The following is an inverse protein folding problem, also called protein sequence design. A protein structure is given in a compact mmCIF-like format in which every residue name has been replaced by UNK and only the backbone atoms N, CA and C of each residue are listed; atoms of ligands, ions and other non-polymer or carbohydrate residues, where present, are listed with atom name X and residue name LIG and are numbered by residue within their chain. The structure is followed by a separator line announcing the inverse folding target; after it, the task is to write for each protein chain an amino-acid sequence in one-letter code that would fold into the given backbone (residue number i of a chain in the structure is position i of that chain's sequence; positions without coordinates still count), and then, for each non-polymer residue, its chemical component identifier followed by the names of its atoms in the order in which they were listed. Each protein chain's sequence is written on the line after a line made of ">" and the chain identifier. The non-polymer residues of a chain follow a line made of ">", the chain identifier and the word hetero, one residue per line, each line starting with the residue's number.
data_IF_763777400700
#
_entry.id   IF_763777400700
#
_cell.length_a   1.000
_cell.length_b   1.000
_cell.length_c   1.000
_cell.angle_alpha   90.00
_cell.angle_beta   90.00
_cell.angle_gamma   90.00
#
_symmetry.space_group_name_H-M   'P 1'
#
loop_
_entity.id
_entity.type
_entity.pdbx_description
1 polymer ?
#
# COMPACT_ATOMS: atom_id res chain seq x y z
N UNK A 1 10.36 60.62 5.83
CA UNK A 1 10.40 61.86 5.24
C UNK A 1 9.07 61.64 3.70
N UNK A 2 8.04 62.75 4.14
CA UNK A 2 7.06 62.76 3.20
C UNK A 2 5.60 61.44 3.42
N UNK A 3 4.95 62.19 4.24
CA UNK A 3 3.18 61.82 4.35
C UNK A 3 2.24 62.42 2.69
N UNK A 4 2.19 62.13 2.57
CA UNK A 4 0.40 62.78 1.91
C UNK A 4 -0.80 61.87 1.54
N UNK A 5 -1.94 62.26 2.42
CA UNK A 5 -3.14 62.26 2.83
C UNK A 5 -4.05 62.02 1.21
N UNK A 6 -4.70 61.37 0.86
CA UNK A 6 -5.90 61.89 0.23
C UNK A 6 -7.43 61.69 0.63
N UNK A 7 -8.07 62.12 1.22
CA UNK A 7 -9.62 62.23 1.54
C UNK A 7 -10.66 61.56 0.42
N UNK A 8 -11.16 60.75 1.26
CA UNK A 8 -12.68 60.53 1.03
C UNK A 8 -13.87 61.92 0.35
N UNK A 9 -14.28 61.99 -0.85
CA UNK A 9 -16.15 61.92 -0.69
C UNK A 9 -16.95 61.00 -1.35
N UNK A 10 -17.80 60.31 -1.14
CA UNK A 10 -19.35 61.11 -0.69
C UNK A 10 -20.04 60.44 -1.46
N UNK A 11 -21.49 60.23 -1.20
CA UNK A 11 -22.93 60.15 -1.37
C UNK A 11 -23.15 59.89 -2.97
N UNK A 12 -23.85 58.64 -3.79
CA UNK A 12 -25.48 59.27 -3.67
C UNK A 12 -25.81 57.82 -5.02
N UNK A 13 -27.24 58.14 -4.15
CA UNK A 13 -28.68 57.36 -4.99
C UNK A 13 -28.63 56.08 -5.71
N UNK A 14 -29.57 55.37 -5.03
CA UNK A 14 -30.41 53.89 -5.14
C UNK A 14 -31.19 54.17 -6.28
N UNK A 15 -31.70 53.89 -7.26
CA UNK A 15 -33.20 53.77 -7.16
C UNK A 15 -33.77 52.18 -7.32
N UNK A 16 -35.13 52.22 -6.03
CA UNK A 16 -36.18 50.99 -6.03
C UNK A 16 -36.58 50.85 -7.75
N UNK A 17 -36.59 49.68 -8.31
CA UNK A 17 -37.37 48.54 -9.00
C UNK A 17 -37.82 47.58 -8.29
N UNK A 18 -39.16 48.27 -8.02
CA UNK A 18 -40.55 47.18 -7.67
C UNK A 18 -40.72 45.94 -8.44
N UNK A 19 -40.79 44.15 -8.08
CA UNK A 19 -42.11 43.89 -8.06
C UNK A 19 -41.76 43.09 -9.05
N UNK A 20 -42.03 41.60 -9.64
CA UNK A 20 -43.59 40.86 -9.12
C UNK A 20 -42.64 39.44 -9.32
N UNK A 21 -43.54 38.83 -8.93
CA UNK A 21 -43.35 37.45 -8.14
C UNK A 21 -43.25 36.29 -9.14
N UNK A 22 -42.40 35.53 -8.53
CA UNK A 22 -42.55 34.16 -9.48
C UNK A 22 -43.25 32.66 -7.90
N UNK A 23 -43.90 31.98 -8.19
CA UNK A 23 -44.66 31.30 -7.81
C UNK A 23 -43.71 30.22 -7.44
N UNK A 24 -43.60 29.79 -5.71
CA UNK A 24 -42.91 28.55 -5.63
C UNK A 24 -43.80 27.43 -5.78
N UNK A 25 -43.40 26.44 -6.26
CA UNK A 25 -43.50 25.12 -6.32
C UNK A 25 -43.59 24.42 -5.18
N UNK A 26 -44.60 23.71 -4.18
CA UNK A 26 -44.25 22.92 -3.44
C UNK A 26 -43.96 21.59 -3.28
N UNK A 27 -42.83 21.20 -2.71
CA UNK A 27 -42.14 19.43 -2.88
C UNK A 27 -43.48 18.37 -3.05
N UNK A 28 -42.99 17.33 -3.94
CA UNK A 28 -43.85 16.38 -4.10
C UNK A 28 -44.14 15.53 -3.02
N UNK A 29 -45.34 15.11 -2.41
CA UNK A 29 -45.70 14.15 -1.04
C UNK A 29 -45.52 12.89 -1.30
N UNK A 30 -44.31 12.21 -0.71
CA UNK A 30 -44.15 10.78 -0.36
C UNK A 30 -45.71 10.41 -0.26
N UNK A 31 -46.73 9.99 -1.41
CA UNK A 31 -47.57 9.10 -1.23
C UNK A 31 -47.95 7.81 -2.69
N UNK A 32 -47.17 7.54 -3.24
CA UNK A 32 -47.68 6.41 -4.35
C UNK A 32 -46.48 5.61 -4.49
N UNK A 33 -46.63 4.78 -3.77
CA UNK A 33 -45.85 3.64 -4.10
C UNK A 33 -46.61 2.12 -3.21
N UNK A 34 -47.92 2.01 -3.40
CA UNK A 34 -48.48 0.82 -2.93
C UNK A 34 -49.52 0.47 -4.20
N UNK A 35 -49.13 -1.62 -4.67
CA UNK A 35 -49.89 -1.86 -5.01
C UNK A 35 -49.91 -2.46 -6.57
N UNK A 36 -49.25 -2.77 -7.00
CA UNK A 36 -49.74 -4.19 -7.85
C UNK A 36 -49.15 -5.70 -7.50
N UNK A 37 -50.08 -6.44 -6.59
CA UNK A 37 -49.94 -7.77 -6.60
C UNK A 37 -50.14 -8.43 -7.94
N UNK A 38 -49.12 -9.01 -8.38
CA UNK A 38 -49.89 -9.70 -9.55
C UNK A 38 -50.29 -11.34 -8.68
N UNK A 39 -51.47 -11.64 -8.84
CA UNK A 39 -51.95 -13.12 -8.40
C UNK A 39 -51.44 -13.70 -9.63
N UNK A 40 -50.46 -14.72 -9.71
CA UNK A 40 -49.98 -16.05 -10.08
C UNK A 40 -51.29 -17.27 -9.48
N UNK A 41 -52.22 -17.56 -10.42
CA UNK A 41 -52.71 -18.97 -9.97
C UNK A 41 -51.69 -19.95 -9.94
N UNK A 42 -51.85 -20.88 -8.71
CA UNK A 42 -51.16 -22.32 -8.42
C UNK A 42 -51.92 -23.27 -9.59
N UNK A 43 -51.09 -23.80 -10.38
CA UNK A 43 -51.37 -24.57 -11.14
C UNK A 43 -50.24 -26.06 -10.37
N UNK A 44 -50.88 -26.91 -9.79
CA UNK A 44 -50.44 -27.97 -9.52
C UNK A 44 -50.30 -29.25 -10.27
N UNK A 45 -48.49 -29.30 -11.04
CA UNK A 45 -48.15 -30.60 -11.91
C UNK A 45 -47.49 -31.23 -11.36
N UNK A 46 -47.04 -32.41 -10.61
CA UNK A 46 -46.17 -32.92 -9.88
C UNK A 46 -45.20 -33.30 -10.63
N UNK A 47 -44.07 -33.20 -10.68
CA UNK A 47 -42.62 -33.93 -11.50
C UNK A 47 -42.93 -35.00 -11.03
N UNK A 48 -42.68 -35.81 -12.06
CA UNK A 48 -42.68 -37.07 -12.41
C UNK A 48 -40.84 -37.43 -11.72
N UNK A 49 -40.18 -37.55 -10.96
CA UNK A 49 -39.09 -37.34 -10.60
C UNK A 49 -38.42 -38.54 -10.77
N UNK A 50 -38.95 -39.82 -11.20
CA UNK A 50 -38.63 -41.65 -11.57
C UNK A 50 -37.48 -41.68 -12.39
N UNK A 51 -37.63 -41.09 -13.38
CA UNK A 51 -36.76 -41.19 -14.93
C UNK A 51 -35.46 -40.52 -15.08
N UNK A 52 -35.17 -39.19 -14.71
CA UNK A 52 -33.81 -39.05 -14.78
C UNK A 52 -32.97 -39.47 -13.67
N UNK A 53 -33.27 -39.58 -12.74
CA UNK A 53 -32.44 -40.38 -11.77
C UNK A 53 -31.84 -41.71 -12.32
N UNK A 54 -32.47 -42.18 -12.71
CA UNK A 54 -31.85 -43.60 -13.34
C UNK A 54 -31.49 -43.60 -14.69
N UNK A 55 -31.12 -42.12 -15.35
CA UNK A 55 -30.22 -42.14 -16.44
C UNK A 55 -29.22 -41.53 -16.00
N UNK A 56 -29.33 -40.86 -15.35
CA UNK A 56 -28.23 -40.40 -14.85
C UNK A 56 -26.41 -41.47 -14.11
N UNK A 57 -27.34 -42.30 -13.00
CA UNK A 57 -27.24 -43.20 -12.70
C UNK A 57 -26.01 -44.00 -13.56
N UNK A 58 -27.02 -44.66 -14.94
CA UNK A 58 -26.04 -45.25 -15.75
C UNK A 58 -25.03 -44.80 -16.61
N UNK A 59 -25.09 -43.65 -16.93
CA UNK A 59 -24.51 -42.54 -17.25
C UNK A 59 -22.96 -42.94 -16.57
N UNK A 60 -22.92 -42.59 -15.42
CA UNK A 60 -21.50 -42.28 -14.61
C UNK A 60 -21.24 -43.58 -14.38
N UNK A 61 -22.00 -44.78 -14.33
CA UNK A 61 -21.33 -46.14 -14.34
C UNK A 61 -20.60 -46.24 -15.60
N UNK A 62 -20.95 -46.07 -16.82
CA UNK A 62 -20.51 -46.24 -18.17
C UNK A 62 -19.11 -45.19 -17.86
N UNK A 63 -19.10 -44.25 -17.88
CA UNK A 63 -17.50 -43.58 -17.42
C UNK A 63 -16.77 -43.86 -16.67
N UNK A 64 -17.59 -44.35 -15.35
CA UNK A 64 -16.55 -45.25 -14.58
C UNK A 64 -15.81 -46.41 -15.07
N UNK A 65 -16.66 -47.69 -15.83
CA UNK A 65 -16.26 -48.22 -16.12
C UNK A 65 -15.14 -48.56 -17.57
N UNK A 66 -15.43 -47.02 -18.19
CA UNK A 66 -14.36 -46.77 -19.45
C UNK A 66 -13.29 -45.89 -19.02
N UNK A 67 -13.19 -45.26 -17.48
CA UNK A 67 -11.89 -45.09 -17.18
C UNK A 67 -10.70 -46.08 -16.51
N UNK A 68 -11.75 -47.10 -16.11
CA UNK A 68 -11.13 -48.19 -15.21
C UNK A 68 -10.39 -49.10 -16.35
N UNK A 69 -10.92 -49.25 -17.69
CA UNK A 69 -9.81 -49.96 -18.51
C UNK A 69 -8.78 -49.04 -19.29
N UNK A 70 -8.92 -47.98 -19.46
CA UNK A 70 -8.12 -47.16 -19.60
C UNK A 70 -6.88 -46.59 -18.96
N UNK A 71 -7.50 -46.81 -18.02
CA UNK A 71 -6.37 -46.49 -16.37
C UNK A 71 -5.30 -47.80 -16.41
N UNK A 72 -6.27 -49.22 -16.64
CA UNK A 72 -5.57 -50.46 -16.17
C UNK A 72 -4.57 -50.74 -17.73
N UNK A 73 -5.12 -50.13 -19.18
CA UNK A 73 -4.31 -50.11 -19.82
C UNK A 73 -2.68 -49.25 -20.34
N UNK A 74 -3.14 -48.07 -19.42
CA UNK A 74 -2.02 -46.98 -19.58
C UNK A 74 -1.20 -47.88 -18.61
N UNK A 75 -1.82 -48.49 -17.32
CA UNK A 75 -0.65 -48.81 -16.28
C UNK A 75 0.47 -50.46 -17.11
N UNK A 76 -0.68 -50.78 -17.61
CA UNK A 76 0.29 -51.95 -18.72
C UNK A 76 0.98 -51.72 -19.58
N UNK A 77 1.00 -50.67 -20.42
CA UNK A 77 1.74 -50.54 -21.16
C UNK A 77 3.10 -49.41 -20.97
N UNK A 78 3.15 -49.22 -19.28
CA UNK A 78 4.11 -48.48 -18.85
C UNK A 78 5.05 -49.46 -18.33
N UNK A 79 4.49 -50.49 -17.70
CA UNK A 79 4.73 -51.61 -17.13
C UNK A 79 6.14 -52.62 -18.66
N UNK A 80 5.54 -52.43 -19.66
CA UNK A 80 6.41 -53.08 -20.46
C UNK A 80 7.75 -51.91 -21.37
N UNK A 81 7.82 -50.54 -20.74
CA UNK A 81 8.68 -49.88 -21.11
C UNK A 81 9.81 -49.53 -20.35
N UNK A 82 9.74 -50.38 -19.39
CA UNK A 82 11.00 -50.45 -17.93
C UNK A 82 11.76 -51.53 -18.52
N UNK A 83 11.88 -52.76 -19.30
CA UNK A 83 12.25 -53.59 -19.69
C UNK A 83 13.41 -53.82 -21.21
N UNK A 84 13.71 -52.78 -20.78
CA UNK A 84 15.88 -52.83 -21.65
C UNK A 84 16.23 -51.65 -22.31
N UNK A 85 16.65 -50.74 -21.34
CA UNK A 85 17.47 -49.93 -21.82
C UNK A 85 18.45 -50.21 -20.57
N UNK A 86 19.89 -50.58 -20.64
CA UNK A 86 20.45 -50.48 -19.77
C UNK A 86 20.97 -49.11 -20.06
N UNK A 87 21.04 -48.04 -19.83
CA UNK A 87 21.66 -46.63 -20.08
C UNK A 87 22.60 -46.59 -18.27
N UNK A 88 23.95 -46.27 -18.27
CA UNK A 88 24.56 -46.47 -17.57
C UNK A 88 24.49 -44.52 -17.01
N UNK A 89 23.41 -44.50 -16.07
CA UNK A 89 23.34 -43.32 -15.40
C UNK A 89 24.65 -43.03 -14.47
N UNK A 90 25.63 -42.41 -15.04
CA UNK A 90 26.19 -41.94 -13.75
C UNK A 90 25.25 -41.24 -12.67
N UNK A 91 25.14 -41.71 -11.68
CA UNK A 91 24.74 -41.39 -10.32
C UNK A 91 25.70 -40.27 -9.93
N UNK A 92 25.16 -39.00 -10.15
CA UNK A 92 26.18 -37.66 -9.55
C UNK A 92 25.15 -37.67 -8.18
N UNK A 93 25.96 -38.52 -6.74
CA UNK A 93 25.71 -38.49 -5.70
C UNK A 93 25.81 -36.95 -5.79
N UNK A 94 24.57 -36.50 -5.39
CA UNK A 94 24.65 -34.90 -5.03
C UNK A 94 24.41 -35.20 -3.13
N UNK A 95 25.51 -35.49 -2.55
CA UNK A 95 25.89 -35.07 -0.59
C UNK A 95 24.39 -35.09 -0.34
N UNK A 96 23.60 -35.45 0.29
CA UNK A 96 22.86 -34.42 0.76
C UNK A 96 23.34 -33.71 2.13
N UNK A 97 22.14 -32.30 1.14
CA UNK A 97 22.38 -31.25 1.89
C UNK A 97 21.95 -31.60 3.45
N UNK A 98 23.04 -31.47 4.11
CA UNK A 98 22.74 -32.24 5.96
C UNK A 98 22.27 -30.49 6.42
N UNK A 99 21.12 -30.12 6.61
CA UNK A 99 20.70 -29.05 6.92
C UNK A 99 20.78 -29.51 8.80
N UNK A 100 22.02 -29.00 9.06
CA UNK A 100 22.27 -28.88 10.82
C UNK A 100 20.95 -28.16 11.34
N UNK A 101 20.56 -29.12 11.93
CA UNK A 101 19.39 -28.76 13.05
C UNK A 101 19.37 -28.03 13.71
N UNK A 102 20.61 -27.68 13.72
CA UNK A 102 20.28 -26.00 15.06
C UNK A 102 20.41 -24.83 14.11
N UNK A 103 20.09 -24.67 12.58
CA UNK A 103 20.65 -23.18 12.00
C UNK A 103 18.85 -22.62 12.32
N UNK A 104 17.45 -23.56 12.47
CA UNK A 104 16.33 -22.82 12.09
C UNK A 104 15.98 -22.10 13.50
N UNK A 105 16.85 -22.62 14.81
CA UNK A 105 16.68 -21.93 16.14
C UNK A 105 17.09 -20.42 15.98
N UNK A 106 18.22 -20.34 15.59
CA UNK A 106 19.21 -19.40 15.24
C UNK A 106 18.77 -17.96 14.62
N UNK A 107 17.78 -18.67 13.75
CA UNK A 107 16.90 -17.27 12.92
C UNK A 107 16.11 -17.64 13.76
N UNK A 108 15.56 -17.94 14.02
CA UNK A 108 14.10 -17.75 14.74
C UNK A 108 14.32 -17.04 15.89
N UNK A 109 15.75 -17.32 16.78
CA UNK A 109 15.59 -16.58 17.95
C UNK A 109 16.21 -15.34 17.65
N UNK A 110 16.70 -14.89 16.52
CA UNK A 110 17.16 -13.73 16.43
C UNK A 110 15.83 -13.03 15.95
N UNK A 111 14.62 -12.86 15.15
CA UNK A 111 13.33 -12.40 14.68
C UNK A 111 12.95 -12.13 15.80
N UNK A 112 12.69 -12.95 16.77
CA UNK A 112 11.98 -13.32 18.10
C UNK A 112 12.82 -11.64 18.94
N UNK A 113 14.11 -12.00 18.88
CA UNK A 113 14.46 -11.08 19.72
C UNK A 113 14.60 -9.47 19.11
N UNK A 114 14.86 -9.42 17.47
CA UNK A 114 14.41 -8.14 16.90
C UNK A 114 13.23 -7.57 17.24
N UNK A 115 12.35 -8.26 16.99
CA UNK A 115 10.62 -8.36 17.46
C UNK A 115 10.01 -7.37 18.91
N UNK A 116 10.76 -7.92 19.48
CA UNK A 116 11.20 -7.92 21.28
C UNK A 116 11.36 -6.62 21.38
N UNK A 117 12.55 -6.01 20.93
CA UNK A 117 13.64 -5.02 20.80
C UNK A 117 12.72 -3.91 20.46
N UNK A 118 11.62 -3.99 19.03
CA UNK A 118 11.31 -3.07 18.54
C UNK A 118 10.04 -2.62 18.95
N UNK A 119 9.54 -3.68 19.89
CA UNK A 119 8.00 -3.29 20.09
C UNK A 119 7.59 -2.12 21.15
N UNK A 120 8.69 -1.56 21.97
CA UNK A 120 8.56 -0.17 22.39
C UNK A 120 8.49 1.01 20.83
N UNK A 121 9.56 0.71 20.18
CA UNK A 121 9.40 1.71 18.95
C UNK A 121 8.49 2.23 17.92
N UNK A 122 7.52 0.69 18.16
CA UNK A 122 6.65 0.83 16.90
C UNK A 122 4.91 0.92 17.73
N UNK A 123 4.29 1.56 16.89
CA UNK A 123 3.10 2.23 17.41
C UNK A 123 2.25 1.64 16.61
N UNK A 124 0.70 2.08 17.12
CA UNK A 124 -0.50 1.76 16.77
C UNK A 124 -0.95 3.20 15.95
N UNK A 125 -1.25 3.84 14.78
CA UNK A 125 -1.67 5.39 14.38
C UNK A 125 -3.22 4.64 13.74
N UNK A 126 -3.85 5.88 14.46
CA UNK A 126 -5.55 5.25 14.27
C UNK A 126 -6.11 6.79 13.79
N UNK A 127 -6.86 7.29 12.98
CA UNK A 127 -6.79 8.24 11.99
C UNK A 127 -8.71 8.08 11.95
N UNK A 128 -9.16 8.90 12.59
CA UNK A 128 -10.87 9.29 11.96
C UNK A 128 -10.75 10.33 10.90
N UNK A 129 -11.47 10.37 10.05
CA UNK A 129 -12.01 10.91 9.01
C UNK A 129 -13.46 11.66 8.90
N UNK A 130 -13.51 12.36 8.00
CA UNK A 130 -14.57 13.08 7.94
C UNK A 130 -15.21 13.80 9.28
N UNK A 131 -16.38 14.18 9.51
CA UNK A 131 -17.28 14.77 10.41
C UNK A 131 -17.35 12.95 11.51
N UNK A 132 -17.72 13.69 12.67
CA UNK A 132 -17.43 12.86 14.06
C UNK A 132 -19.13 12.20 13.45
N UNK A 133 -18.51 10.85 13.65
CA UNK A 133 -19.84 9.91 13.76
C UNK A 133 -20.40 9.45 12.27
N UNK A 134 -20.15 10.32 10.94
CA UNK A 134 -20.25 9.88 9.64
C UNK A 134 -19.30 9.21 9.14
N UNK A 135 -17.93 9.42 9.58
CA UNK A 135 -16.90 9.48 8.86
C UNK A 135 -15.53 7.72 9.14
N UNK A 136 -15.22 7.87 8.26
CA UNK A 136 -14.51 6.45 8.07
C UNK A 136 -13.34 6.39 9.17
N UNK A 137 -12.66 5.28 9.19
CA UNK A 137 -11.33 5.02 10.42
C UNK A 137 -10.33 4.58 9.46
N UNK A 138 -9.15 5.21 9.60
CA UNK A 138 -7.93 4.35 9.06
C UNK A 138 -7.44 3.82 10.06
N UNK A 139 -6.17 3.07 9.83
CA UNK A 139 -5.70 2.60 11.06
C UNK A 139 -4.60 2.09 9.98
N UNK A 140 -3.20 2.42 10.55
CA UNK A 140 -1.61 1.81 10.22
C UNK A 140 -0.95 2.04 11.25
N UNK A 141 0.58 2.18 11.18
CA UNK A 141 1.59 1.84 12.16
C UNK A 141 2.71 3.21 12.19
N UNK A 142 3.26 3.31 13.03
CA UNK A 142 4.30 4.68 13.36
C UNK A 142 5.60 4.05 13.91
N UNK A 143 6.61 4.47 13.38
CA UNK A 143 7.67 4.54 13.91
C UNK A 143 8.36 5.59 14.88
N UNK A 144 8.85 5.53 16.03
CA UNK A 144 8.88 6.17 16.79
C UNK A 144 10.60 6.82 16.67
N UNK A 145 10.74 8.22 16.28
CA UNK A 145 12.40 8.80 15.88
C UNK A 145 12.50 9.14 17.04
N UNK A 146 12.04 9.87 17.95
CA UNK A 146 12.37 10.34 19.23
C UNK A 146 12.13 10.35 20.43
N UNK A 147 13.03 10.71 21.46
CA UNK A 147 12.33 10.27 23.07
C UNK A 147 11.33 11.16 23.64
N UNK A 148 10.95 11.79 22.85
CA UNK A 148 10.24 13.52 22.95
C UNK A 148 8.83 13.02 21.74
N UNK A 149 8.26 11.75 21.65
CA UNK A 149 7.30 12.24 20.62
C UNK A 149 7.16 12.17 19.69
N UNK A 150 8.32 12.64 18.55
CA UNK A 150 8.03 12.42 17.11
C UNK A 150 8.02 11.04 16.58
N UNK A 151 7.13 11.04 15.80
CA UNK A 151 6.42 9.42 15.31
C UNK A 151 6.21 9.96 13.32
N UNK A 152 7.14 8.69 13.13
CA UNK A 152 7.25 8.72 11.41
C UNK A 152 6.02 7.72 10.82
N UNK A 153 4.61 8.03 10.11
CA UNK A 153 4.24 7.03 9.48
C UNK A 153 3.67 7.24 8.01
N UNK A 154 3.18 6.75 7.47
CA UNK A 154 2.51 7.01 6.04
C UNK A 154 1.45 8.05 5.66
N UNK A 155 1.79 9.16 4.99
CA UNK A 155 0.79 10.31 4.51
C UNK A 155 -0.36 9.90 4.34
N UNK A 156 -0.87 8.74 3.87
CA UNK A 156 -2.03 7.98 3.36
C UNK A 156 -2.76 7.53 5.08
N UNK A 157 -1.99 7.58 5.74
CA UNK A 157 -2.28 7.30 7.08
C UNK A 157 -3.06 7.97 7.35
N UNK A 158 -2.89 9.18 7.56
CA UNK A 158 -3.44 10.84 8.00
C UNK A 158 -4.05 11.12 7.02
N UNK A 159 -4.43 11.13 6.17
CA UNK A 159 -4.76 11.88 4.65
C UNK A 159 -6.32 11.93 5.23
N UNK A 160 -6.34 13.19 5.09
CA UNK A 160 -7.93 13.67 5.58
C UNK A 160 -8.63 13.25 7.20
N UNK A 161 -7.18 13.34 7.79
CA UNK A 161 -7.51 13.10 9.47
C UNK A 161 -8.28 14.50 10.45
N UNK A 162 -9.26 14.28 10.97
CA UNK A 162 -9.86 15.42 11.76
C UNK A 162 -9.33 15.32 13.38
N UNK A 163 -9.08 13.83 13.26
CA UNK A 163 -7.86 13.50 14.62
C UNK A 163 -7.46 12.21 14.37
N UNK A 164 -6.25 12.32 15.04
CA UNK A 164 -5.05 10.91 14.85
C UNK A 164 -4.53 10.99 16.48
N UNK A 165 -4.61 9.92 16.80
CA UNK A 165 -4.49 8.58 17.78
C UNK A 165 -3.29 7.80 17.88
N UNK A 166 -2.20 7.55 18.58
CA UNK A 166 -1.20 6.95 18.59
C UNK A 166 -1.49 5.70 19.78
N UNK A 167 -1.72 4.66 19.77
CA UNK A 167 -1.49 3.60 21.01
C UNK A 167 -0.08 2.99 21.10
N UNK A 168 0.04 2.87 22.13
CA UNK A 168 2.00 2.00 22.70
C UNK A 168 1.57 0.73 22.62
N UNK A 169 2.79 0.00 22.53
CA UNK A 169 2.45 -1.27 23.08
C UNK A 169 1.94 -1.46 24.47
N UNK A 170 1.52 -2.47 24.84
CA UNK A 170 1.09 -2.85 26.05
C UNK A 170 0.15 -1.29 27.04
N UNK A 171 -0.31 -0.41 26.05
CA UNK A 171 -1.18 0.68 26.70
C UNK A 171 -2.77 0.23 26.28
N UNK A 172 -3.58 0.25 27.42
CA UNK A 172 -4.94 0.71 26.75
C UNK A 172 -5.44 1.92 26.18
N UNK A 173 -4.95 2.94 26.97
CA UNK A 173 -5.47 4.38 25.89
C UNK A 173 -4.98 4.84 25.16
N UNK A 174 -4.94 5.11 23.94
CA UNK A 174 -4.56 5.95 22.85
C UNK A 174 -4.47 7.68 23.25
N UNK A 175 -3.06 7.74 22.55
CA UNK A 175 -2.58 9.28 23.36
C UNK A 175 -3.41 10.45 21.97
N UNK A 176 -3.91 11.26 21.87
CA UNK A 176 -3.71 11.70 21.02
C UNK A 176 -2.55 12.68 20.14
N UNK A 177 -2.52 12.64 19.14
CA UNK A 177 -1.32 12.68 18.29
C UNK A 177 -1.55 13.98 17.24
N UNK A 178 -0.44 15.06 16.70
CA UNK A 178 -1.07 15.91 16.13
C UNK A 178 0.05 15.96 14.87
N UNK A 179 -0.47 16.11 13.71
CA UNK A 179 0.06 15.83 12.42
C UNK A 179 1.08 17.16 12.22
N UNK A 180 2.60 17.24 12.14
CA UNK A 180 3.55 18.47 11.72
C UNK A 180 3.36 18.59 10.49
N UNK A 181 3.54 17.59 9.89
CA UNK A 181 3.82 17.89 8.72
C UNK A 181 3.41 16.61 7.58
N UNK A 182 3.39 16.85 6.25
CA UNK A 182 2.94 15.50 5.69
C UNK A 182 3.92 15.43 3.91
N UNK A 183 4.33 14.62 3.18
CA UNK A 183 4.74 14.40 2.17
C UNK A 183 4.29 13.41 1.06
N UNK A 184 3.12 14.09 0.47
CA UNK A 184 2.30 13.08 -0.18
C UNK A 184 3.02 12.05 -1.30
N UNK A 185 3.90 13.51 -1.93
CA UNK A 185 4.79 12.58 -2.98
C UNK A 185 5.65 11.49 -2.51
N UNK A 186 6.21 11.30 -1.37
CA UNK A 186 7.03 10.34 -0.71
C UNK A 186 6.15 9.60 0.09
N UNK A 187 5.20 9.62 0.56
CA UNK A 187 4.05 9.21 1.04
C UNK A 187 3.96 8.93 2.45
N UNK A 188 5.04 9.99 3.16
CA UNK A 188 5.20 9.93 4.63
C UNK A 188 4.60 11.14 5.20
N UNK A 189 4.83 11.06 6.66
CA UNK A 189 4.27 11.72 7.64
C UNK A 189 4.58 12.18 9.15
N UNK A 190 5.07 13.59 9.70
CA UNK A 190 5.33 13.76 10.53
C UNK A 190 3.96 13.85 11.54
N UNK A 191 4.17 12.43 12.68
CA UNK A 191 3.04 13.10 13.62
C UNK A 191 3.73 13.00 15.44
N UNK A 192 3.35 14.33 16.33
CA UNK A 192 3.89 14.59 17.33
C UNK A 192 2.92 13.93 18.51
N UNK A 193 3.16 13.26 19.83
CA UNK A 193 2.35 13.08 20.73
C UNK A 193 3.07 13.67 21.92
N UNK A 194 2.40 13.76 23.13
CA UNK A 194 2.87 14.43 24.22
C UNK A 194 3.75 13.61 25.06
N UNK A 195 4.65 13.29 25.14
CA UNK A 195 5.45 11.32 25.72
C UNK A 195 7.05 12.11 26.18
N UNK A 196 7.67 11.56 26.67
CA UNK A 196 9.06 11.52 27.50
C UNK A 196 9.28 10.30 27.41
N UNK A 197 10.51 9.77 27.55
CA UNK A 197 11.21 8.15 27.57
C UNK A 197 11.07 7.35 26.80
N UNK A 198 10.45 7.64 25.49
CA UNK A 198 9.86 6.50 24.37
C UNK A 198 11.54 6.02 23.62
N UNK A 199 11.38 4.67 23.47
CA UNK A 199 12.08 3.95 22.62
C UNK A 199 12.49 4.52 20.90
N UNK A 200 13.30 5.12 21.30
CA UNK A 200 13.40 5.64 19.57
C UNK A 200 13.65 4.81 18.58
N UNK A 201 13.69 4.29 17.35
CA UNK A 201 13.98 3.05 16.66
C UNK A 201 15.28 3.83 15.82
N UNK A 202 16.59 3.00 15.83
CA UNK A 202 17.64 3.01 15.44
C UNK A 202 17.21 2.82 13.52
N UNK A 203 17.95 3.83 13.10
CA UNK A 203 17.84 3.60 11.50
C UNK A 203 19.13 2.98 10.79
N UNK A 204 19.46 2.18 9.72
CA UNK A 204 20.47 1.69 9.39
C UNK A 204 20.89 3.01 7.93
N UNK A 205 22.45 2.85 7.81
CA UNK A 205 22.72 3.90 6.94
C UNK A 205 22.76 3.42 5.56
N UNK A 206 22.36 4.77 5.32
CA UNK A 206 22.43 5.00 3.32
C UNK A 206 23.69 4.28 2.81
N UNK A 207 22.71 3.29 1.49
CA UNK A 207 23.78 2.72 1.08
C UNK A 207 23.80 1.21 1.80
N UNK A 208 23.59 0.93 2.98
CA UNK A 208 24.25 -0.45 3.56
C UNK A 208 22.68 -1.71 2.96
N UNK A 209 21.97 -1.40 2.16
CA UNK A 209 20.95 -2.66 1.99
C UNK A 209 21.25 -3.12 0.81
N UNK A 210 20.62 -4.51 0.51
CA UNK A 210 21.02 -5.17 -0.48
C UNK A 210 19.88 -6.10 -0.93
N UNK A 211 20.22 -6.09 -2.11
CA UNK A 211 19.33 -7.84 -2.48
C UNK A 211 19.62 -8.93 -1.96
N UNK A 212 18.69 -9.67 -1.56
CA UNK A 212 19.05 -11.00 -0.73
C UNK A 212 19.16 -10.84 1.05
N UNK A 213 19.52 -9.44 1.50
CA UNK A 213 19.19 -9.28 2.72
C UNK A 213 18.35 -9.48 3.70
N UNK A 214 18.27 -10.27 4.77
CA UNK A 214 17.10 -10.30 5.43
C UNK A 214 16.80 -9.66 6.31
N UNK A 215 15.14 -9.78 6.12
CA UNK A 215 14.14 -8.41 6.63
C UNK A 215 13.01 -8.75 7.37
N UNK A 216 12.61 -8.39 8.32
CA UNK A 216 11.47 -8.17 8.93
C UNK A 216 10.61 -6.88 8.76
N UNK A 217 9.60 -7.20 8.24
CA UNK A 217 8.23 -6.73 8.69
C UNK A 217 7.61 -6.20 9.83
N UNK A 218 7.53 -5.44 10.69
CA UNK A 218 7.01 -5.05 11.55
C UNK A 218 5.08 -4.09 11.54
N UNK A 219 4.35 -4.72 12.33
CA UNK A 219 3.20 -3.60 11.91
C UNK A 219 2.17 -4.19 12.75
N UNK A 220 1.32 -3.39 13.10
CA UNK A 220 -0.31 -3.26 13.81
C UNK A 220 -1.06 -3.77 12.27
N UNK A 221 -1.29 -4.86 12.10
CA UNK A 221 -2.21 -5.68 11.00
C UNK A 221 -3.42 -5.27 11.52
N UNK A 222 -4.39 -4.51 10.67
CA UNK A 222 -5.98 -4.86 11.11
C UNK A 222 -5.86 -4.39 12.59
N UNK A 223 -5.54 -3.88 13.50
CA UNK A 223 -5.85 -3.31 14.24
C UNK A 223 -6.18 -3.77 15.22
N UNK A 224 -5.71 -5.28 15.40
CA UNK A 224 -5.99 -6.15 16.07
C UNK A 224 -5.38 -6.00 17.74
N UNK A 225 -6.07 -6.70 18.96
CA UNK A 225 -5.66 -6.37 20.09
C UNK A 225 -4.81 -7.49 19.98
N UNK A 226 -3.30 -6.62 20.69
CA UNK A 226 -2.39 -7.70 21.04
C UNK A 226 -0.93 -6.78 20.59
N UNK A 227 -0.03 -7.43 20.46
CA UNK A 227 1.30 -7.10 20.17
C UNK A 227 1.38 -7.08 18.31
N UNK A 228 2.70 -6.75 17.80
CA UNK A 228 2.70 -5.85 16.61
C UNK A 228 3.08 -7.35 15.66
N UNK A 229 1.86 -7.75 14.31
CA UNK A 229 2.99 -8.64 13.26
C UNK A 229 3.35 -8.57 12.98
N UNK A 230 4.62 -9.69 12.83
CA UNK A 230 5.93 -9.95 12.84
C UNK A 230 5.40 -10.75 11.58
N UNK A 231 6.50 -10.06 10.19
CA UNK A 231 6.71 -11.17 9.37
C UNK A 231 8.20 -10.89 8.44
N UNK A 232 8.54 -12.26 7.96
CA UNK A 232 10.15 -11.83 7.87
C UNK A 232 10.24 -12.16 6.25
N UNK A 233 11.14 -11.87 5.38
CA UNK A 233 11.39 -12.39 4.32
C UNK A 233 13.20 -11.56 3.69
N UNK A 234 13.12 -11.05 2.59
CA UNK A 234 14.31 -10.95 2.27
C UNK A 234 14.39 -9.47 1.34
N UNK A 235 14.95 -8.22 1.36
CA UNK A 235 14.93 -7.53 -0.01
C UNK A 235 14.97 -8.42 -1.41
N UNK A 236 13.84 -8.06 -1.87
CA UNK A 236 13.92 -9.03 -3.23
C UNK A 236 14.51 -7.86 -4.45
N UNK A 237 14.31 -6.70 -4.31
CA UNK A 237 14.65 -5.90 -5.84
C UNK A 237 15.19 -4.39 -5.06
N UNK A 238 15.78 -3.42 -5.24
CA UNK A 238 15.96 -2.09 -4.90
C UNK A 238 15.41 -0.99 -6.25
N UNK A 239 15.78 0.16 -5.68
CA UNK A 239 15.08 1.03 -6.53
C UNK A 239 13.84 0.72 -7.49
N UNK A 240 13.00 0.68 -7.16
CA UNK A 240 11.65 -0.04 -7.75
C UNK A 240 10.75 1.61 -7.34
N UNK A 241 10.15 1.67 -8.81
CA UNK A 241 8.98 3.01 -9.00
C UNK A 241 7.53 1.97 -8.89
N UNK A 242 6.32 2.67 -8.84
CA UNK A 242 4.85 2.27 -8.51
C UNK A 242 4.18 3.47 -8.70
N UNK A 243 3.24 3.75 -9.50
CA UNK A 243 2.14 4.17 -9.39
C UNK A 243 0.99 4.02 -8.64
N UNK A 244 0.70 5.31 -8.15
CA UNK A 244 -0.08 4.87 -7.12
C UNK A 244 -1.38 5.77 -7.61
N UNK A 245 -2.32 6.38 -6.70
CA UNK A 245 -3.57 7.01 -6.43
C UNK A 245 -2.84 8.69 -6.56
N UNK A 246 -1.72 9.06 -5.82
CA UNK A 246 -1.17 10.13 -5.33
C UNK A 246 0.17 10.22 -6.48
N UNK A 247 0.54 9.52 -7.52
CA UNK A 247 1.78 9.67 -8.26
C UNK A 247 2.74 8.98 -8.01
N UNK A 248 3.56 8.72 -8.62
CA UNK A 248 4.82 7.77 -8.98
C UNK A 248 5.37 8.06 -7.05
N UNK A 249 5.27 6.65 -6.48
CA UNK A 249 6.37 6.13 -5.79
C UNK A 249 7.77 5.83 -5.98
N UNK A 250 8.48 6.31 -5.41
CA UNK A 250 10.32 6.06 -6.28
C UNK A 250 11.31 5.09 -5.56
N UNK A 251 12.34 5.27 -5.59
CA UNK A 251 13.37 4.57 -4.62
C UNK A 251 12.87 3.73 -3.61
N UNK A 252 11.80 2.52 -3.87
CA UNK A 252 11.52 1.54 -3.48
C UNK A 252 12.40 0.39 -3.02
N UNK A 253 12.44 -0.33 -1.59
CA UNK A 253 12.83 -2.00 -1.57
C UNK A 253 11.08 -2.48 -2.00
N UNK A 254 11.51 -3.42 -2.94
CA UNK A 254 10.72 -4.36 -2.87
C UNK A 254 11.02 -5.46 -1.81
N UNK A 255 10.40 -6.36 -1.39
CA UNK A 255 10.08 -7.56 -0.43
C UNK A 255 8.93 -8.16 -0.51
N UNK A 256 9.50 -9.79 0.08
CA UNK A 256 8.62 -10.59 0.20
C UNK A 256 7.85 -11.01 1.52
N UNK A 257 8.67 -10.46 2.98
CA UNK A 257 7.34 -10.31 3.94
C UNK A 257 6.25 -10.30 3.60
N UNK A 258 5.31 -10.57 4.29
CA UNK A 258 3.65 -10.31 4.11
C UNK A 258 2.97 -8.61 4.67
N UNK A 259 3.11 -7.65 3.74
CA UNK A 259 2.73 -6.42 3.48
C UNK A 259 1.23 -6.41 3.57
N UNK A 260 0.31 -6.13 4.49
CA UNK A 260 -0.92 -5.53 4.86
C UNK A 260 -1.46 -4.20 5.15
N UNK A 261 -2.85 -4.43 5.02
CA UNK A 261 -3.42 -2.99 5.64
C UNK A 261 -3.29 -3.30 7.14
N UNK A 262 -2.77 -1.64 7.78
CA UNK A 262 -2.47 -1.76 8.60
C UNK A 262 -0.39 -2.14 9.29
N UNK A 263 0.34 -2.64 8.67
CA UNK A 263 1.37 -2.52 8.36
C UNK A 263 2.27 -1.30 7.97
N UNK A 264 1.60 -0.24 6.73
CA UNK A 264 1.53 0.74 6.48
C UNK A 264 2.26 1.84 7.74
N UNK A 265 3.22 2.55 6.94
CA UNK A 265 3.97 2.98 8.34
C UNK A 265 4.67 2.45 9.25
N UNK A 266 4.83 1.26 9.06
CA UNK A 266 5.65 0.68 9.83
C UNK A 266 7.11 0.22 9.62
N UNK A 267 7.91 -0.53 9.78
CA UNK A 267 9.40 -0.31 9.72
C UNK A 267 9.58 -1.59 8.98
N UNK A 268 10.23 -1.47 8.00
CA UNK A 268 11.03 -2.71 7.96
C UNK A 268 12.59 -3.02 8.09
N UNK A 269 12.86 -3.66 8.24
CA UNK A 269 14.35 -4.03 9.28
C UNK A 269 14.95 -4.86 8.89
N UNK A 270 16.18 -4.82 9.53
CA UNK A 270 17.72 -5.91 8.95
C UNK A 270 17.50 -6.67 10.51
N UNK A 271 18.56 -7.99 10.60
CA UNK A 271 18.65 -9.10 11.60
C UNK A 271 19.03 -8.27 12.93
N UNK A 272 19.93 -6.94 12.32
CA UNK A 272 20.48 -5.83 13.76
C UNK A 272 19.21 -5.35 14.33
N UNK A 273 18.12 -5.03 13.81
CA UNK A 273 17.18 -4.70 14.31
C UNK A 273 16.97 -2.52 13.96
N UNK A 274 18.07 -2.58 12.81
CA UNK A 274 17.93 -1.40 12.13
C UNK A 274 16.93 -1.20 11.32
N UNK A 275 16.22 -0.31 11.23
CA UNK A 275 15.01 0.35 10.58
C UNK A 275 15.84 0.49 8.78
N UNK A 276 15.42 -0.40 7.79
CA UNK A 276 15.76 -0.09 6.38
C UNK A 276 14.83 0.48 5.31
N UNK A 277 13.62 0.27 5.77
CA UNK A 277 12.33 1.48 4.76
C UNK A 277 11.02 1.12 6.19
N UNK A 278 10.18 2.27 5.71
CA UNK A 278 9.19 2.37 5.77
C UNK A 278 7.91 1.41 5.24
N UNK A 279 7.26 0.66 5.42
CA UNK A 279 6.33 -0.46 4.66
C UNK A 279 5.27 0.67 4.27
N UNK A 280 5.01 0.74 2.45
CA UNK A 280 3.55 1.33 2.26
C UNK A 280 2.75 0.65 1.72
N UNK A 281 3.44 -0.15 0.60
CA UNK A 281 2.20 -0.54 -0.16
C UNK A 281 2.20 -2.32 -0.87
N UNK A 282 1.40 -2.89 -1.05
CA UNK A 282 1.49 -4.59 -1.95
C UNK A 282 0.63 -3.94 -3.24
N UNK A 283 1.75 -4.58 -4.32
CA UNK A 283 1.25 -4.56 -5.42
C UNK A 283 -0.15 -5.28 -5.57
N UNK A 284 -1.33 -4.62 -5.85
CA UNK A 284 -2.69 -4.93 -6.22
C UNK A 284 -2.42 -5.46 -7.38
N UNK A 285 -1.97 -6.53 -7.85
CA UNK A 285 -2.20 -7.37 -9.45
C UNK A 285 -3.67 -7.01 -9.88
N UNK A 286 -3.75 -6.36 -11.16
CA UNK A 286 -5.33 -6.56 -11.81
C UNK A 286 -6.58 -7.80 -11.25
N UNK A 287 -7.36 -7.91 -11.25
CA UNK A 287 -7.85 -8.89 -10.65
C UNK A 287 -8.04 -10.12 -11.49
N UNK A 288 -7.24 -10.36 -12.38
CA UNK A 288 -6.69 -11.70 -13.02
C UNK A 288 -5.61 -11.85 -12.75
N UNK A 289 -4.22 -10.94 -11.96
CA UNK A 289 -3.05 -11.29 -11.70
C UNK A 289 -2.67 -11.13 -9.94
N UNK A 290 -3.19 -11.76 -9.18
CA UNK A 290 -2.93 -10.82 -7.44
C UNK A 290 -1.80 -11.68 -7.66
N UNK A 291 -0.69 -10.67 -8.02
CA UNK A 291 0.13 -10.49 -7.22
C UNK A 291 0.91 -10.96 -5.75
N UNK A 292 0.81 -12.20 -5.20
CA UNK A 292 1.04 -12.28 -3.68
C UNK A 292 2.43 -12.19 -3.46
N UNK A 293 2.59 -11.74 -2.35
CA UNK A 293 4.23 -11.93 -1.78
C UNK A 293 5.04 -10.53 -2.28
N UNK A 294 4.22 -9.20 -2.86
CA UNK A 294 5.43 -8.90 -3.50
C UNK A 294 4.66 -7.44 -2.67
N UNK A 295 5.69 -6.65 -1.34
CA UNK A 295 5.72 -6.18 -0.67
C UNK A 295 6.56 -4.52 -0.89
N UNK A 296 6.23 -3.24 -0.65
CA UNK A 296 6.99 -2.30 -0.89
C UNK A 296 7.71 -1.55 0.55
N UNK A 297 8.29 -1.39 0.36
CA UNK A 297 9.19 0.09 1.75
C UNK A 297 9.62 0.79 0.88
N UNK A 298 9.91 2.31 1.38
CA UNK A 298 10.59 3.87 1.40
C UNK A 298 11.77 3.27 1.74
N UNK A 299 12.91 3.02 0.86
CA UNK A 299 14.35 3.15 1.42
C UNK A 299 14.80 3.87 2.72
N UNK A 300 15.27 3.76 3.37
CA UNK A 300 16.23 4.54 4.25
C UNK A 300 16.79 5.54 3.84
N UNK A 301 17.75 5.36 2.23
CA UNK A 301 17.93 6.39 1.66
C UNK A 301 17.13 7.50 1.40
N UNK A 302 15.94 7.06 1.29
CA UNK A 302 14.94 8.15 1.15
C UNK A 302 13.79 8.32 2.49
N UNK A 303 13.89 8.02 3.45
CA UNK A 303 13.46 8.31 4.46
C UNK A 303 14.08 9.49 5.55
N UNK A 304 15.15 9.16 5.50
CA UNK A 304 15.79 10.16 6.36
C UNK A 304 16.15 11.27 5.62
N UNK A 305 16.40 11.54 4.79
CA UNK A 305 16.14 12.98 3.60
C UNK A 305 14.58 13.37 3.58
N UNK A 306 13.86 12.81 3.90
CA UNK A 306 12.15 13.06 3.74
C UNK A 306 12.27 13.45 5.45
N UNK A 307 12.34 12.71 6.51
CA UNK A 307 12.37 13.34 7.81
C UNK A 307 12.90 14.52 8.26
N UNK A 308 14.01 15.35 7.64
CA UNK A 308 15.08 16.45 7.81
C UNK A 308 13.82 17.13 6.86
N UNK A 309 13.05 17.06 5.48
CA UNK A 309 12.10 17.78 5.59
C UNK A 309 10.67 18.33 6.11
N UNK A 310 10.33 17.24 6.36
CA UNK A 310 9.54 17.31 7.02
C UNK A 310 9.44 17.84 8.53
N UNK A 311 10.51 17.96 9.08
CA UNK A 311 10.99 18.69 10.35
C UNK A 311 11.46 20.41 9.77
N UNK A 312 11.68 20.35 8.17
CA UNK A 312 11.79 21.86 8.28
C UNK A 312 9.82 22.27 7.61
N UNK A 313 9.58 21.69 7.39
CA UNK A 313 8.03 21.75 7.18
C UNK A 313 7.10 21.93 8.71
N UNK A 314 7.61 21.65 9.68
CA UNK A 314 6.83 21.53 10.68
C UNK A 314 7.66 22.67 11.74
N UNK A 315 8.79 22.99 11.13
CA UNK A 315 9.32 24.66 11.51
C UNK A 315 8.61 25.84 10.93
N UNK A 316 7.96 25.85 9.74
CA UNK A 316 7.79 26.80 9.06
C UNK A 316 8.11 27.24 8.14
N UNK A 317 9.59 26.25 7.47
CA UNK A 317 10.29 26.42 6.38
C UNK A 317 9.40 25.81 4.86
N UNK A 318 9.31 27.31 4.36
CA UNK A 318 8.74 26.31 2.89
C UNK A 318 9.67 26.09 2.22
N UNK A 319 9.10 24.66 1.91
CA UNK A 319 9.55 23.46 0.98
C UNK A 319 9.54 24.44 -0.76
N UNK A 320 10.47 24.54 -1.32
CA UNK A 320 10.94 25.33 -2.40
C UNK A 320 11.24 23.92 -3.24
N UNK A 321 9.83 23.79 -3.92
CA UNK A 321 10.13 22.41 -5.01
C UNK A 321 10.32 23.19 -6.32
N UNK A 322 11.26 22.15 -7.07
CA UNK A 322 11.61 22.49 -8.44
C UNK A 322 10.20 22.08 -8.81
N UNK A 323 9.51 23.24 -9.94
CA UNK A 323 8.80 22.90 -10.95
C UNK A 323 9.09 23.12 -12.46
N UNK A 324 9.02 21.97 -12.91
CA UNK A 324 9.62 21.22 -14.15
C UNK A 324 8.65 22.21 -15.36
N UNK A 325 6.62 21.40 -15.19
CA UNK A 325 6.23 21.95 -15.65
C UNK A 325 5.72 20.98 -17.12
N UNK A 326 6.05 19.55 -16.48
CA UNK A 326 6.07 18.41 -17.61
C UNK A 326 5.04 17.39 -16.63
N UNK A 327 4.08 16.72 -17.94
CA UNK A 327 3.53 15.35 -17.63
C UNK A 327 4.45 14.49 -17.94
N UNK A 328 4.47 13.59 -17.23
CA UNK A 328 5.41 12.04 -17.79
C UNK A 328 4.36 10.75 -17.45
N UNK A 329 4.94 9.72 -18.64
CA UNK A 329 4.60 8.67 -18.58
C UNK A 329 6.01 7.70 -18.42
N UNK A 330 5.48 6.30 -18.21
CA UNK A 330 6.46 4.79 -18.53
C UNK A 330 6.65 4.75 -19.96
N UNK A 331 7.74 3.83 -20.22
CA UNK A 331 8.07 3.82 -21.61
C UNK A 331 7.03 2.33 -21.67
N UNK A 332 6.26 2.03 -22.53
CA UNK A 332 5.47 0.67 -22.91
C UNK A 332 6.17 -0.34 -23.88
N UNK A 333 7.59 0.12 -24.18
CA UNK A 333 8.19 -0.56 -25.57
C UNK A 333 9.29 -1.31 -24.43
N UNK A 334 9.49 -1.52 -23.51
CA UNK A 334 10.74 -1.58 -22.36
C UNK A 334 11.77 -1.11 -22.21
N UNK A 335 11.69 -0.17 -22.78
CA UNK A 335 13.18 0.95 -23.11
C UNK A 335 12.88 1.88 -21.61
N UNK A 336 14.30 2.22 -21.19
CA UNK A 336 14.33 3.31 -20.41
C UNK A 336 14.28 4.42 -20.73
N UNK A 337 14.00 5.32 -19.45
CA UNK A 337 13.54 6.54 -19.32
C UNK A 337 11.73 6.98 -19.28
N UNK A 338 11.79 8.29 -18.99
CA UNK A 338 10.18 8.37 -18.96
C UNK A 338 9.85 9.60 -20.22
N UNK A 339 8.55 9.36 -21.03
CA UNK A 339 8.33 10.22 -22.27
C UNK A 339 7.40 11.33 -21.52
N UNK A 340 7.65 12.82 -22.03
CA UNK A 340 7.32 13.94 -21.66
C UNK A 340 5.63 13.32 -22.72
N UNK A 341 4.60 13.50 -22.24
CA UNK A 341 3.29 13.58 -22.56
C UNK A 341 2.62 14.80 -22.68
N UNK A 342 2.88 15.81 -21.62
CA UNK A 342 2.44 17.10 -21.78
C UNK A 342 3.77 18.03 -21.07
N UNK A 343 4.02 19.79 -21.63
CA UNK A 343 4.78 20.51 -21.49
C UNK A 343 3.62 21.87 -20.93
N UNK A 344 4.01 22.23 -20.23
CA UNK A 344 2.92 23.56 -19.54
C UNK A 344 3.41 24.73 -20.20
N UNK A 345 2.56 25.69 -21.00
CA UNK A 345 2.83 26.79 -20.94
C UNK A 345 3.25 27.80 -20.70
N UNK A 346 4.83 28.57 -20.57
CA UNK A 346 5.31 29.32 -19.79
C UNK A 346 6.27 28.98 -18.59
N UNK A 347 6.24 27.33 -18.50
CA UNK A 347 7.34 26.34 -17.34
C UNK A 347 8.38 26.37 -17.96
N UNK A 348 9.47 26.48 -16.61
CA UNK A 348 10.43 25.96 -17.24
C UNK A 348 11.54 25.17 -17.99
N UNK A 349 10.59 23.91 -18.19
CA UNK A 349 10.43 23.02 -19.52
C UNK A 349 10.26 23.80 -20.77
N UNK A 350 9.20 24.13 -21.13
CA UNK A 350 8.90 25.28 -22.20
C UNK A 350 9.93 25.86 -22.81
N UNK A 351 10.26 26.83 -21.35
CA UNK A 351 11.64 27.66 -21.81
C UNK A 351 12.90 27.07 -22.16
N UNK A 352 12.95 26.06 -21.84
CA UNK A 352 14.08 24.88 -21.85
C UNK A 352 14.07 24.36 -23.51
N UNK A 353 12.80 24.42 -24.49
CA UNK A 353 12.65 23.62 -25.74
C UNK A 353 12.11 22.36 -25.34
N UNK A 354 12.05 21.56 -24.29
CA UNK A 354 11.41 20.48 -23.77
C UNK A 354 9.92 20.28 -24.66
N UNK A 355 9.76 18.78 -25.62
CA UNK A 355 8.85 18.80 -26.42
C UNK A 355 8.33 17.41 -26.30
N UNK A 356 6.71 17.41 -25.91
CA UNK A 356 6.11 16.45 -25.95
C UNK A 356 6.90 15.17 -26.77
N UNK A 357 6.71 14.18 -26.64
CA UNK A 357 7.60 12.79 -26.91
C UNK A 357 9.36 13.15 -26.90
N UNK A 358 9.29 14.07 -25.92
CA UNK A 358 11.10 13.71 -25.52
C UNK A 358 11.05 12.60 -24.72
N UNK A 359 12.33 11.87 -24.55
CA UNK A 359 12.63 10.68 -23.73
C UNK A 359 13.65 11.58 -22.50
N UNK A 360 13.34 11.64 -21.19
CA UNK A 360 14.64 12.01 -19.97
C UNK A 360 14.86 10.86 -19.72
N UNK A 361 16.29 10.40 -20.43
CA UNK A 361 16.97 9.05 -20.16
C UNK A 361 17.41 9.59 -18.39
N UNK A 362 17.79 10.53 -17.74
CA UNK A 362 18.51 10.38 -17.08
C UNK A 362 17.96 11.86 -16.32
N UNK A 363 18.60 12.45 -14.93
CA UNK A 363 18.44 13.27 -14.06
C UNK A 363 19.60 13.55 -13.11
N UNK A 364 21.10 14.62 -13.63
CA UNK A 364 22.05 14.89 -12.52
C UNK A 364 22.73 13.85 -12.65
N UNK A 365 22.43 12.96 -14.13
CA UNK A 365 23.50 11.71 -14.77
C UNK A 365 22.87 10.34 -14.03
N UNK A 366 21.78 10.12 -13.16
CA UNK A 366 20.98 9.50 -12.04
C UNK A 366 20.10 9.17 -13.46
N UNK A 367 20.40 7.88 -13.49
CA UNK A 367 19.35 6.93 -15.03
C UNK A 367 17.93 7.15 -14.03
N UNK A 368 17.05 7.05 -15.13
CA UNK A 368 15.22 6.94 -15.01
C UNK A 368 14.77 5.58 -15.50
#
# INVERSE_FOLDING_TARGET
>A
LFMSDYTQTDSSSMPEHRGQGSSELPPPSLSQFNDRQLSSQHNSSGPRRGRTIFGIAVIAGLFGLIGGIVGAYVERETNLRESNSTETVTQVTSAPIVVASGSNNMADSLILSVATRLANSVVTVISTLGEVGVGGRSVGTGVVLTSNGEILTNAHVVKSAISVVVRFAGETEPRVAKILATDVGNDLALIKVEATGLVAATFAKPGSVKIGDAVIAIGYALALDGGPTVTSGIVSAMKRTIETETGALNSLIQTDPAISSGNSGGPLVNLQGEVVGINTAVARGDSESAATNIGFSISVDEVLIVIEQLRDQANGVERREGFLGVGLTGREDGGQGAIITDVRAGSPADGAGIVVNDIVLSVDGEPI
#
